data_IF_694503323667
#
_entry.id   IF_694503323667
#
_cell.length_a   1.000
_cell.length_b   1.000
_cell.length_c   1.000
_cell.angle_alpha   90.00
_cell.angle_beta   90.00
_cell.angle_gamma   90.00
#
_symmetry.space_group_name_H-M   'P 1'
#
loop_
_entity.id
_entity.type
_entity.pdbx_description
1 polymer ?
#
# COMPACT_ATOMS: atom_id res chain seq x y z
N UNK A 1 -17.92 -44.39 45.62
CA UNK A 1 -16.61 -43.34 45.76
C UNK A 1 -17.53 -42.81 44.48
N UNK A 2 -17.29 -41.20 44.17
CA UNK A 2 -17.86 -40.59 43.04
C UNK A 2 -19.32 -40.52 43.18
N UNK A 3 -19.27 -39.42 44.03
CA UNK A 3 -20.82 -37.86 43.92
C UNK A 3 -19.97 -36.56 43.38
N UNK A 4 -20.77 -36.05 42.70
CA UNK A 4 -19.93 -34.80 41.95
C UNK A 4 -20.39 -33.61 42.75
N UNK A 5 -19.22 -32.84 42.45
CA UNK A 5 -19.47 -31.39 43.01
C UNK A 5 -20.45 -30.29 41.84
N UNK A 6 -21.42 -30.12 42.00
CA UNK A 6 -22.00 -29.68 41.87
C UNK A 6 -21.52 -28.24 41.95
N UNK A 7 -21.16 -27.42 40.43
CA UNK A 7 -21.25 -25.77 40.44
C UNK A 7 -21.91 -25.42 40.12
N UNK A 8 -22.83 -24.98 41.46
CA UNK A 8 -23.72 -23.97 42.19
C UNK A 8 -23.10 -22.91 42.92
N UNK A 9 -23.42 -21.60 41.59
CA UNK A 9 -22.72 -20.51 42.01
C UNK A 9 -22.31 -19.54 40.74
N UNK A 10 -22.64 -19.60 39.80
CA UNK A 10 -22.54 -18.83 38.58
C UNK A 10 -24.06 -17.75 37.99
N UNK A 11 -24.97 -18.71 38.03
CA UNK A 11 -26.12 -18.92 36.77
C UNK A 11 -26.52 -17.44 36.98
N UNK A 12 -27.05 -16.37 38.02
CA UNK A 12 -27.57 -15.52 38.23
C UNK A 12 -26.31 -14.08 37.65
N UNK A 13 -25.25 -14.27 38.14
CA UNK A 13 -24.33 -13.08 37.96
C UNK A 13 -23.47 -13.71 36.48
N UNK A 14 -23.67 -14.74 36.34
CA UNK A 14 -22.12 -15.16 34.67
C UNK A 14 -23.38 -14.80 33.80
N UNK A 15 -24.94 -14.28 33.44
CA UNK A 15 -25.65 -13.54 32.59
C UNK A 15 -25.18 -12.23 32.42
N UNK A 16 -25.26 -11.50 33.74
CA UNK A 16 -24.74 -10.10 33.62
C UNK A 16 -23.55 -9.84 33.45
N UNK A 17 -22.42 -10.90 33.49
CA UNK A 17 -20.81 -10.96 33.15
C UNK A 17 -21.11 -11.55 31.68
N UNK A 18 -21.83 -11.90 31.28
CA UNK A 18 -21.91 -12.61 29.59
C UNK A 18 -22.55 -11.17 28.93
N UNK A 19 -23.17 -10.78 29.61
CA UNK A 19 -23.91 -8.95 28.66
C UNK A 19 -22.97 -8.12 28.93
N UNK A 20 -22.50 -7.85 29.81
CA UNK A 20 -21.28 -6.54 29.79
C UNK A 20 -19.94 -7.14 28.64
N UNK A 21 -19.69 -8.33 28.98
CA UNK A 21 -18.60 -8.62 27.95
C UNK A 21 -19.04 -8.71 26.47
N UNK A 22 -20.27 -9.01 26.32
CA UNK A 22 -21.21 -8.71 24.68
C UNK A 22 -20.47 -6.90 24.16
N UNK A 23 -21.30 -6.28 25.42
CA UNK A 23 -21.22 -5.09 24.85
C UNK A 23 -19.90 -4.46 24.68
N UNK A 24 -19.04 -5.04 25.63
CA UNK A 24 -17.71 -4.42 25.71
C UNK A 24 -17.07 -4.95 23.99
N UNK A 25 -17.32 -5.84 23.77
CA UNK A 25 -17.40 -6.43 22.16
C UNK A 25 -17.87 -5.74 21.44
N UNK A 26 -19.04 -5.42 21.34
CA UNK A 26 -19.66 -4.25 20.86
C UNK A 26 -18.83 -3.47 20.71
N UNK A 27 -18.85 -2.73 21.33
CA UNK A 27 -18.12 -1.28 21.27
C UNK A 27 -16.90 -1.38 21.01
N UNK A 28 -15.94 -2.34 21.01
CA UNK A 28 -14.70 -2.59 20.24
C UNK A 28 -14.91 -2.59 18.61
N UNK A 29 -15.81 -3.50 18.55
CA UNK A 29 -16.13 -3.75 16.60
C UNK A 29 -16.50 -2.45 16.49
N UNK A 30 -17.27 -1.93 17.17
CA UNK A 30 -17.63 -0.49 16.91
C UNK A 30 -16.28 0.82 16.12
N UNK A 31 -15.25 0.23 17.28
CA UNK A 31 -13.97 1.31 17.65
C UNK A 31 -13.48 1.06 16.27
N UNK A 32 -13.37 -0.22 16.10
CA UNK A 32 -12.35 -0.53 14.86
C UNK A 32 -12.94 -0.74 13.45
N UNK A 33 -14.23 -0.93 13.32
CA UNK A 33 -14.76 -0.44 12.20
C UNK A 33 -14.68 1.38 11.93
N UNK A 34 -14.98 2.16 12.86
CA UNK A 34 -14.98 3.44 12.86
C UNK A 34 -13.49 4.09 12.82
N UNK A 35 -12.18 3.48 13.30
CA UNK A 35 -10.68 3.49 12.94
C UNK A 35 -11.04 3.47 11.41
N UNK A 36 -11.36 4.61 10.33
CA UNK A 36 -10.66 5.08 9.05
C UNK A 36 -9.14 4.65 9.40
N UNK A 37 -8.33 3.87 8.29
CA UNK A 37 -7.10 4.24 8.43
C UNK A 37 -6.75 5.81 7.97
N UNK A 38 -6.34 6.37 8.84
CA UNK A 38 -5.78 7.62 8.49
C UNK A 38 -4.64 7.52 7.30
N UNK A 39 -5.61 8.11 5.84
CA UNK A 39 -4.43 8.35 4.88
C UNK A 39 -3.25 9.22 5.02
N UNK A 40 -2.12 8.74 4.79
CA UNK A 40 -1.00 9.13 5.18
C UNK A 40 -0.42 10.67 3.98
N UNK A 41 -0.23 11.47 4.93
CA UNK A 41 -0.08 12.99 4.46
C UNK A 41 0.67 13.15 3.03
N UNK A 42 1.08 12.07 2.95
CA UNK A 42 2.17 11.58 1.05
C UNK A 42 0.61 11.25 0.51
N UNK A 43 -0.31 10.15 0.55
CA UNK A 43 -0.92 9.46 -0.17
C UNK A 43 -1.87 10.71 -0.43
N UNK A 44 -2.69 11.40 0.53
CA UNK A 44 -2.98 12.82 0.56
C UNK A 44 -2.74 13.53 -0.77
N UNK A 45 -1.30 13.85 -0.63
CA UNK A 45 -0.73 14.98 -1.72
C UNK A 45 -0.71 14.28 -3.38
N UNK A 46 -0.26 12.92 -3.01
CA UNK A 46 -0.34 12.08 -4.34
C UNK A 46 -2.05 12.21 -5.02
N UNK A 47 -3.16 12.01 -4.35
CA UNK A 47 -4.80 11.81 -4.68
C UNK A 47 -4.63 13.30 -5.12
N UNK A 48 -4.29 14.53 -4.73
CA UNK A 48 -4.37 15.41 -4.98
C UNK A 48 -3.52 15.83 -6.23
N UNK A 49 -2.47 15.66 -6.45
CA UNK A 49 -2.16 15.49 -7.92
C UNK A 49 -2.75 14.80 -8.97
N UNK A 50 -3.25 13.80 -8.69
CA UNK A 50 -4.01 12.83 -9.53
C UNK A 50 -5.36 13.40 -10.20
N UNK A 51 -5.81 14.20 -8.82
CA UNK A 51 -6.74 15.21 -9.48
C UNK A 51 -6.50 16.16 -10.26
N UNK A 52 -5.56 16.93 -10.19
CA UNK A 52 -5.30 18.13 -10.81
C UNK A 52 -5.17 17.69 -12.63
N UNK A 53 -4.47 16.33 -12.71
CA UNK A 53 -4.44 15.84 -14.02
C UNK A 53 -5.62 15.13 -14.66
N UNK A 54 -6.45 14.60 -13.49
CA UNK A 54 -7.60 14.41 -14.10
C UNK A 54 -8.43 15.95 -14.26
N UNK A 55 -8.54 16.86 -13.53
CA UNK A 55 -9.35 17.92 -14.14
C UNK A 55 -8.69 18.75 -15.27
N UNK A 56 -7.36 18.73 -15.27
CA UNK A 56 -6.69 19.25 -16.70
C UNK A 56 -7.31 17.86 -18.00
N UNK A 57 -7.86 17.06 -17.91
CA UNK A 57 -8.57 16.35 -18.97
C UNK A 57 -7.45 15.39 -19.42
N UNK A 58 -6.18 15.41 -18.77
CA UNK A 58 -4.67 14.60 -19.29
C UNK A 58 -5.37 12.53 -19.06
N UNK A 59 -6.36 12.70 -18.05
CA UNK A 59 -6.67 11.09 -17.91
C UNK A 59 -8.27 11.08 -18.32
N UNK A 60 -8.70 9.59 -18.50
CA UNK A 60 -9.90 8.96 -18.45
C UNK A 60 -10.42 8.48 -17.00
N UNK A 61 -11.43 8.87 -16.76
CA UNK A 61 -12.36 8.61 -15.42
C UNK A 61 -11.86 6.86 -15.12
N UNK A 62 -11.84 6.01 -15.81
CA UNK A 62 -11.10 4.76 -15.44
C UNK A 62 -9.94 4.73 -15.95
N UNK A 63 -9.00 5.25 -16.04
CA UNK A 63 -7.68 5.48 -15.76
C UNK A 63 -7.22 6.48 -14.40
N UNK A 64 -8.43 7.07 -13.73
CA UNK A 64 -8.05 7.61 -12.49
C UNK A 64 -8.47 6.95 -11.25
N UNK A 65 -9.41 6.18 -11.71
CA UNK A 65 -10.13 5.11 -10.51
C UNK A 65 -9.17 3.92 -10.81
N UNK A 66 -8.54 3.24 -11.78
CA UNK A 66 -7.34 2.67 -11.39
C UNK A 66 -5.65 3.36 -10.87
N UNK A 67 -5.60 4.48 -11.42
CA UNK A 67 -4.45 4.77 -10.72
C UNK A 67 -4.29 5.20 -9.15
N UNK A 68 -5.82 5.63 -9.23
CA UNK A 68 -6.41 6.24 -7.36
C UNK A 68 -6.42 5.10 -6.54
N UNK A 69 -6.56 3.83 -6.80
CA UNK A 69 -6.76 2.19 -6.12
C UNK A 69 -5.26 2.00 -6.04
N UNK A 70 -4.43 2.16 -7.27
CA UNK A 70 -3.04 2.07 -7.16
C UNK A 70 -2.21 2.45 -5.72
N UNK A 71 -2.05 4.09 -5.72
CA UNK A 71 -1.44 4.54 -5.02
C UNK A 71 -2.20 4.77 -3.90
N UNK A 72 -3.66 4.44 -3.25
CA UNK A 72 -4.36 3.73 -2.00
C UNK A 72 -3.72 2.67 -1.34
N UNK A 73 -3.48 1.79 -1.92
CA UNK A 73 -2.79 0.51 -1.93
C UNK A 73 -1.46 -0.20 -1.81
N UNK A 74 -0.66 1.08 -1.68
CA UNK A 74 0.79 1.01 -2.11
C UNK A 74 1.39 0.86 -1.23
N UNK A 75 2.28 -0.23 -0.64
CA UNK A 75 3.34 -0.58 0.42
C UNK A 75 5.05 0.17 -0.18
N UNK A 76 5.08 0.83 0.75
CA UNK A 76 6.24 1.41 0.50
C UNK A 76 7.83 0.34 0.96
N UNK A 77 7.90 -0.22 0.05
CA UNK A 77 8.90 -1.31 0.75
C UNK A 77 10.47 -0.95 0.55
N UNK A 78 10.50 -0.04 -0.24
CA UNK A 78 12.12 0.35 -0.90
C UNK A 78 11.67 2.15 -1.17
N UNK A 79 13.42 2.85 -0.27
CA UNK A 79 12.96 4.04 -0.21
C UNK A 79 13.11 4.86 -1.49
N UNK A 80 13.16 4.16 -2.70
CA UNK A 80 12.71 4.87 -3.65
C UNK A 80 11.37 4.57 -4.56
N UNK A 81 10.69 4.16 -3.89
CA UNK A 81 9.18 3.96 -4.10
C UNK A 81 8.29 5.22 -4.15
N UNK A 82 8.66 5.96 -3.29
CA UNK A 82 8.12 7.46 -3.51
C UNK A 82 8.24 8.57 -4.05
N UNK A 83 9.10 7.90 -4.73
CA UNK A 83 9.99 9.13 -6.45
C UNK A 83 8.97 8.52 -7.26
N UNK A 84 8.87 6.62 -7.62
CA UNK A 84 8.59 6.45 -8.32
C UNK A 84 6.94 6.67 -8.15
N UNK A 85 6.16 6.48 -7.82
CA UNK A 85 4.79 6.73 -7.18
C UNK A 85 4.91 8.68 -7.40
N UNK A 86 5.16 9.12 -7.41
CA UNK A 86 5.59 10.69 -7.76
C UNK A 86 5.04 10.85 -8.85
N UNK A 87 5.89 10.38 -9.63
CA UNK A 87 6.01 10.61 -11.07
C UNK A 87 4.57 9.49 -11.94
N UNK A 88 4.24 8.72 -11.00
CA UNK A 88 2.86 8.11 -11.69
C UNK A 88 1.51 8.86 -11.49
N UNK A 89 1.71 9.19 -10.41
CA UNK A 89 0.73 9.99 -9.61
C UNK A 89 0.47 11.65 -10.99
N UNK A 90 1.41 12.22 -11.41
CA UNK A 90 1.91 13.19 -12.17
C UNK A 90 1.47 12.64 -13.90
N UNK A 91 1.23 11.43 -13.49
CA UNK A 91 0.93 10.71 -15.19
C UNK A 91 2.28 10.84 -16.33
N UNK A 92 3.58 11.23 -15.77
CA UNK A 92 4.76 10.87 -16.69
C UNK A 92 4.86 9.21 -16.94
N UNK A 93 3.96 8.12 -15.84
CA UNK A 93 5.01 6.71 -16.59
C UNK A 93 3.06 6.18 -16.88
N UNK A 94 3.10 5.07 -17.71
CA UNK A 94 1.94 4.38 -17.51
C UNK A 94 1.56 3.19 -16.52
N UNK A 95 1.14 2.79 -16.45
CA UNK A 95 0.68 2.02 -15.20
C UNK A 95 1.59 0.58 -15.48
N UNK A 96 1.93 -0.01 -16.69
CA UNK A 96 2.86 -0.72 -17.18
C UNK A 96 4.38 -0.85 -16.86
N UNK A 97 4.49 0.62 -17.23
CA UNK A 97 5.80 1.30 -16.90
C UNK A 97 6.25 1.18 -15.25
N UNK A 98 5.13 1.72 -14.23
CA UNK A 98 4.89 1.56 -13.47
C UNK A 98 5.49 0.51 -12.15
N UNK A 99 4.79 -0.71 -12.64
CA UNK A 99 5.09 -1.98 -12.61
C UNK A 99 5.89 -2.52 -12.68
N UNK A 100 7.22 -2.28 -13.66
CA UNK A 100 7.84 -2.87 -14.24
C UNK A 100 8.83 -2.56 -13.33
N UNK A 101 9.08 -1.07 -13.12
CA UNK A 101 10.03 -0.04 -12.35
C UNK A 101 10.00 -0.65 -11.10
N UNK A 102 9.10 -0.67 -10.57
CA UNK A 102 8.64 -1.05 -8.99
C UNK A 102 8.92 -2.53 -8.38
N UNK A 103 8.83 -3.46 -9.73
CA UNK A 103 9.39 -5.04 -9.68
C UNK A 103 10.94 -4.85 -9.58
N UNK A 104 11.31 -4.24 -10.36
CA UNK A 104 13.31 -4.26 -10.59
C UNK A 104 13.49 -3.57 -9.22
N UNK A 105 12.96 -2.28 -8.43
CA UNK A 105 13.14 -2.02 -7.45
C UNK A 105 13.38 -2.60 -6.35
N UNK A 106 12.31 -3.35 -6.31
CA UNK A 106 11.93 -4.43 -5.03
C UNK A 106 12.69 -5.61 -5.06
N UNK A 107 12.95 -6.21 -6.21
CA UNK A 107 13.80 -7.28 -6.45
C UNK A 107 15.36 -6.94 -5.75
N UNK A 108 15.57 -5.99 -5.59
CA UNK A 108 17.03 -5.61 -4.50
C UNK A 108 18.31 -6.25 -5.58
N UNK A 109 18.16 -6.88 -6.89
CA UNK A 109 19.13 -7.00 -7.87
C UNK A 109 20.65 -6.27 -7.97
N UNK A 110 20.02 -4.78 -8.23
CA UNK A 110 20.67 -4.07 -8.22
C UNK A 110 21.74 -2.65 -7.30
N UNK A 111 21.98 -2.29 -7.79
CA UNK A 111 22.80 -0.67 -7.25
C UNK A 111 21.93 0.36 -6.78
N UNK A 112 21.83 0.75 -5.49
CA UNK A 112 21.07 1.91 -5.29
C UNK A 112 20.82 3.36 -6.18
N UNK A 113 22.44 3.50 -7.10
CA UNK A 113 21.99 4.32 -7.82
C UNK A 113 21.52 4.46 -8.93
N UNK A 114 20.90 3.07 -9.61
CA UNK A 114 20.33 2.61 -10.63
C UNK A 114 18.74 3.05 -10.22
N UNK A 115 18.54 1.79 -9.26
CA UNK A 115 17.32 2.37 -8.46
C UNK A 115 16.92 3.24 -8.56
N UNK A 116 17.73 4.70 -7.86
CA UNK A 116 17.33 5.85 -8.05
C UNK A 116 17.19 6.15 -9.52
N UNK A 117 18.00 6.34 -10.28
CA UNK A 117 17.83 6.80 -11.77
C UNK A 117 17.10 6.84 -12.12
N UNK A 118 16.32 5.02 -11.99
CA UNK A 118 14.96 4.60 -12.62
C UNK A 118 13.84 5.45 -12.19
N UNK A 119 13.69 5.75 -10.74
CA UNK A 119 12.77 6.34 -9.66
C UNK A 119 12.66 7.56 -10.36
N UNK A 120 13.83 8.08 -10.75
CA UNK A 120 13.87 9.96 -11.01
C UNK A 120 13.44 10.06 -12.60
N UNK A 121 13.18 9.10 -12.98
CA UNK A 121 13.21 8.90 -14.71
C UNK A 121 14.61 9.71 -15.51
N UNK A 122 15.79 9.24 -15.05
CA UNK A 122 17.22 9.59 -15.47
C UNK A 122 17.16 8.27 -17.13
N UNK A 123 16.87 7.38 -16.14
CA UNK A 123 16.93 6.52 -16.95
C UNK A 123 15.66 5.72 -16.94
N UNK A 124 15.57 5.70 -18.62
CA UNK A 124 14.04 5.01 -19.19
C UNK A 124 14.48 3.56 -19.27
N UNK A 125 12.49 2.94 -19.04
CA UNK A 125 12.85 1.36 -18.48
C UNK A 125 13.32 0.69 -20.04
N UNK A 126 13.43 0.93 -21.02
CA UNK A 126 13.51 0.73 -22.31
C UNK A 126 15.50 0.58 -22.41
N UNK A 127 16.02 1.36 -22.20
CA UNK A 127 17.26 1.77 -22.34
C UNK A 127 17.87 0.78 -20.71
N UNK A 128 16.64 1.12 -19.68
CA UNK A 128 17.78 -0.29 -18.90
C UNK A 128 17.64 -1.66 -19.41
N UNK A 129 16.45 -2.23 -19.46
CA UNK A 129 16.49 -3.42 -20.28
C UNK A 129 17.25 -3.66 -21.24
N UNK A 130 17.99 -2.54 -22.35
CA UNK A 130 18.23 -2.42 -23.28
C UNK A 130 19.96 -3.07 -22.37
N UNK A 131 20.43 -2.03 -21.51
CA UNK A 131 21.62 -2.18 -20.64
C UNK A 131 22.07 -3.68 -20.13
N UNK A 132 20.74 -4.12 -19.31
CA UNK A 132 20.91 -5.57 -19.24
C UNK A 132 20.89 -6.82 -19.94
N UNK A 133 19.99 -6.53 -20.91
CA UNK A 133 19.98 -7.23 -22.20
C UNK A 133 21.94 -7.22 -22.86
N UNK A 134 22.26 -6.00 -22.56
CA UNK A 134 23.69 -6.21 -23.10
C UNK A 134 24.82 -6.50 -22.60
N UNK A 135 24.68 -6.81 -21.26
CA UNK A 135 25.50 -7.31 -20.09
C UNK A 135 26.35 -5.90 -19.60
N UNK A 136 26.06 -4.75 -19.69
CA UNK A 136 26.47 -3.37 -19.34
C UNK A 136 26.02 -2.90 -17.68
N UNK A 137 25.31 -3.75 -16.86
CA UNK A 137 24.87 -3.34 -15.87
C UNK A 137 25.36 -4.47 -14.68
N UNK A 138 26.20 -3.91 -13.93
CA UNK A 138 27.04 -4.66 -12.92
C UNK A 138 26.08 -5.19 -11.68
N UNK A 139 25.28 -6.15 -11.41
CA UNK A 139 24.57 -7.05 -10.34
C UNK A 139 25.37 -6.81 -9.05
N UNK A 140 24.97 -6.28 -7.83
CA UNK A 140 26.13 -6.05 -6.66
C UNK A 140 26.19 -7.70 -6.11
N UNK A 141 27.70 -7.40 -6.43
CA UNK A 141 28.63 -8.57 -5.62
C UNK A 141 28.26 -8.64 -4.61
#
# INVERSE_FOLDING_TARGET
MMRHGYHMGLGFYGSYILIFLLLIISVLIFLVLKSKPSLNSFIIRLLDILKEEYASGALTADEFIERKSIIEDIKYSNSYTPILIERYAKCEITTKEFLNIKNEIESNNYNASICEELAKGKLSYDKFKLKISGGQMNEKQ
#
